data_IF_801296010385
#
_entry.id   IF_801296010385
#
_cell.length_a   1.000
_cell.length_b   1.000
_cell.length_c   1.000
_cell.angle_alpha   90.00
_cell.angle_beta   90.00
_cell.angle_gamma   90.00
#
_symmetry.space_group_name_H-M   'P 1'
#
loop_
_entity.id
_entity.type
_entity.pdbx_description
1 polymer ?
#
# COMPACT_ATOMS: atom_id res chain seq x y z
N UNK A 1 10.98 -54.26 -4.15
CA UNK A 1 12.08 -53.11 -4.05
C UNK A 1 11.31 -51.91 -5.07
N UNK A 2 11.15 -52.28 -5.87
CA UNK A 2 10.63 -51.25 -6.92
C UNK A 2 9.37 -50.77 -6.53
N UNK A 3 8.30 -51.68 -6.35
CA UNK A 3 6.98 -50.50 -5.79
C UNK A 3 7.08 -49.70 -4.78
N UNK A 4 8.38 -49.74 -3.48
CA UNK A 4 8.36 -49.02 -2.44
C UNK A 4 8.79 -47.54 -2.98
N UNK A 5 9.49 -47.91 -3.79
CA UNK A 5 10.82 -46.59 -4.46
C UNK A 5 9.69 -46.06 -5.49
N UNK A 6 8.44 -46.39 -5.57
CA UNK A 6 7.69 -45.83 -6.57
C UNK A 6 6.70 -44.74 -5.41
N UNK A 7 6.13 -45.66 -4.64
CA UNK A 7 5.16 -44.76 -3.55
C UNK A 7 5.90 -43.62 -2.96
N UNK A 8 7.31 -44.16 -2.49
CA UNK A 8 8.13 -43.04 -1.79
C UNK A 8 8.48 -41.75 -2.52
N UNK A 9 8.13 -42.13 -4.38
CA UNK A 9 8.48 -40.75 -5.26
C UNK A 9 7.36 -40.20 -5.48
N UNK A 10 6.17 -40.96 -5.39
CA UNK A 10 4.80 -40.01 -5.76
C UNK A 10 4.84 -39.25 -4.40
N UNK A 11 4.52 -39.82 -3.46
CA UNK A 11 4.84 -38.90 -2.05
C UNK A 11 5.94 -37.53 -1.95
N UNK A 12 6.61 -37.88 -2.44
CA UNK A 12 8.23 -36.49 -2.38
C UNK A 12 7.17 -35.79 -3.59
N UNK A 13 7.22 -36.41 -4.65
CA UNK A 13 6.04 -35.49 -5.91
C UNK A 13 4.91 -34.64 -5.07
N UNK A 14 4.48 -34.79 -4.12
CA UNK A 14 2.99 -34.34 -3.88
C UNK A 14 3.24 -33.88 -2.73
N UNK A 15 3.91 -33.87 -1.93
CA UNK A 15 4.71 -33.01 -1.01
C UNK A 15 5.39 -31.80 -1.67
N UNK A 16 6.03 -31.81 -2.29
CA UNK A 16 7.16 -31.22 -3.59
C UNK A 16 5.65 -30.24 -3.99
N UNK A 17 5.13 -30.80 -5.04
CA UNK A 17 3.48 -29.81 -5.47
C UNK A 17 3.08 -28.68 -4.40
N UNK A 18 2.75 -29.37 -3.14
CA UNK A 18 2.07 -28.56 -1.97
C UNK A 18 2.65 -27.63 -1.30
N UNK A 19 4.05 -28.12 -0.86
CA UNK A 19 4.57 -27.08 -0.64
C UNK A 19 4.72 -25.52 -1.51
N UNK A 20 5.11 -25.99 -2.65
CA UNK A 20 4.58 -24.61 -4.07
C UNK A 20 3.76 -24.11 -3.99
N UNK A 21 2.55 -24.81 -3.45
CA UNK A 21 1.36 -24.65 -3.91
C UNK A 21 1.22 -23.27 -2.63
N UNK A 22 1.26 -23.68 -1.37
CA UNK A 22 1.48 -23.57 -0.20
C UNK A 22 2.09 -21.99 -0.04
N UNK A 23 3.43 -21.79 -0.81
CA UNK A 23 4.57 -20.74 -0.84
C UNK A 23 3.74 -19.78 -2.00
N UNK A 24 3.04 -20.38 -3.26
CA UNK A 24 2.53 -19.08 -3.95
C UNK A 24 1.16 -18.28 -3.22
N UNK A 25 0.29 -18.98 -3.19
CA UNK A 25 -0.71 -18.56 -1.72
C UNK A 25 -0.32 -17.74 -1.06
N UNK A 26 0.58 -18.50 0.14
CA UNK A 26 1.35 -17.26 1.31
C UNK A 26 1.80 -16.26 1.02
N UNK A 27 2.66 -16.45 -0.37
CA UNK A 27 3.29 -14.80 -0.76
C UNK A 27 2.44 -13.71 -1.55
N UNK A 28 1.16 -13.96 -2.25
CA UNK A 28 -0.21 -13.33 -2.73
C UNK A 28 -0.44 -12.96 -1.32
N UNK A 29 -1.06 -13.83 -0.32
CA UNK A 29 -1.75 -13.34 0.82
C UNK A 29 -0.95 -12.04 0.97
N UNK A 30 0.44 -12.15 1.29
CA UNK A 30 1.46 -11.38 2.46
C UNK A 30 1.06 -10.03 1.38
N UNK A 31 1.33 -10.04 0.65
CA UNK A 31 1.71 -8.98 -0.86
C UNK A 31 0.38 -8.11 -0.55
N UNK A 32 -1.03 -8.29 -0.94
CA UNK A 32 -2.09 -7.81 -0.03
C UNK A 32 -2.22 -7.54 1.30
N UNK A 33 -1.63 -8.26 2.55
CA UNK A 33 -1.75 -7.64 3.77
C UNK A 33 -0.83 -6.55 4.10
N UNK A 34 0.53 -6.58 3.27
CA UNK A 34 0.91 -5.73 3.19
C UNK A 34 0.47 -4.33 2.76
N UNK A 35 0.25 -4.49 0.77
CA UNK A 35 -0.61 -3.66 0.52
C UNK A 35 -1.79 -2.75 1.27
N UNK A 36 -2.74 -3.31 2.04
CA UNK A 36 -3.40 -2.55 2.91
C UNK A 36 -2.87 -1.87 3.73
N UNK A 37 -2.16 -2.54 4.53
CA UNK A 37 -1.50 -1.76 5.68
C UNK A 37 -0.60 -0.66 5.15
N UNK A 38 -0.07 -0.50 4.14
CA UNK A 38 0.91 0.53 3.53
C UNK A 38 -0.41 1.14 3.41
N UNK A 39 -1.24 0.90 2.29
CA UNK A 39 -2.12 2.20 2.20
C UNK A 39 -2.79 2.96 3.37
N UNK A 40 -3.11 1.86 3.93
CA UNK A 40 -3.72 2.26 5.52
C UNK A 40 -2.36 3.59 5.86
N UNK A 41 -1.28 3.16 6.36
CA UNK A 41 -0.53 4.00 6.89
C UNK A 41 -0.30 5.36 6.03
N UNK A 42 -0.53 5.42 4.83
CA UNK A 42 -0.73 6.43 4.59
C UNK A 42 -1.85 7.13 4.48
N UNK A 43 -3.19 6.82 4.85
CA UNK A 43 -4.00 7.55 4.95
C UNK A 43 -3.60 8.20 7.02
N UNK A 44 -3.34 7.68 7.50
CA UNK A 44 -2.90 8.00 8.99
C UNK A 44 -1.98 8.95 8.76
N UNK A 45 -0.62 8.83 8.37
CA UNK A 45 0.12 10.11 7.92
C UNK A 45 -0.26 11.46 7.60
N UNK A 46 -1.55 11.19 6.46
CA UNK A 46 -2.18 12.74 6.18
C UNK A 46 -2.98 13.20 7.21
N UNK A 47 -3.71 12.13 7.94
CA UNK A 47 -4.34 12.96 9.20
C UNK A 47 -3.47 13.41 10.55
N UNK A 48 -2.69 12.41 10.78
CA UNK A 48 -1.48 13.07 11.80
C UNK A 48 -0.49 14.65 11.37
N UNK A 49 -0.38 14.59 10.13
CA UNK A 49 0.00 15.94 9.55
C UNK A 49 -1.22 16.96 9.49
N UNK A 50 -2.54 16.31 9.31
CA UNK A 50 -3.39 17.54 9.54
C UNK A 50 -3.47 18.13 11.10
N UNK A 51 -3.56 16.86 11.55
CA UNK A 51 -3.70 17.63 13.35
C UNK A 51 -2.31 18.18 14.38
N UNK A 52 -0.90 17.71 13.45
CA UNK A 52 0.54 18.78 13.76
C UNK A 52 0.21 19.77 13.66
N UNK A 53 -0.21 20.10 12.05
CA UNK A 53 -0.37 21.65 11.51
C UNK A 53 -1.40 22.16 12.47
N UNK A 54 -2.63 21.85 13.02
CA UNK A 54 -3.52 22.18 13.84
C UNK A 54 -3.06 22.69 15.37
N UNK A 55 -2.12 21.99 15.80
CA UNK A 55 -1.42 22.18 17.11
C UNK A 55 -0.41 22.65 16.92
N UNK A 56 0.38 23.32 15.92
CA UNK A 56 1.29 24.03 15.78
C UNK A 56 2.62 23.41 15.91
N UNK A 57 2.72 21.99 15.55
CA UNK A 57 4.15 21.32 15.50
C UNK A 57 4.37 20.98 14.84
N UNK A 58 5.68 22.53 14.39
CA UNK A 58 6.09 22.57 13.10
C UNK A 58 7.32 21.69 12.67
N UNK A 59 7.91 20.88 13.50
CA UNK A 59 9.14 20.14 13.03
C UNK A 59 8.73 18.83 12.80
N UNK A 60 7.53 18.18 13.66
CA UNK A 60 7.02 16.63 13.23
C UNK A 60 5.98 16.67 11.86
N UNK A 61 4.75 18.01 12.05
CA UNK A 61 4.43 17.87 10.91
C UNK A 61 5.29 18.13 9.72
N UNK A 62 6.17 18.85 9.31
CA UNK A 62 6.97 18.68 8.23
C UNK A 62 7.86 17.82 7.76
N UNK A 63 8.40 16.86 8.72
CA UNK A 63 8.76 15.76 8.55
C UNK A 63 7.77 14.47 8.13
N UNK A 64 6.45 14.29 8.72
CA UNK A 64 5.59 13.86 8.15
C UNK A 64 5.06 13.86 6.48
N UNK A 65 5.00 15.27 6.56
CA UNK A 65 4.64 16.26 4.83
C UNK A 65 5.13 15.42 3.99
N UNK A 66 6.92 15.54 4.47
CA UNK A 66 7.46 15.35 3.34
C UNK A 66 7.56 13.80 2.59
N UNK A 67 6.95 12.80 3.73
CA UNK A 67 7.02 11.59 3.36
C UNK A 67 5.66 11.11 2.30
N UNK A 68 4.80 12.20 2.47
CA UNK A 68 3.23 12.47 1.78
C UNK A 68 3.29 12.40 0.39
N UNK A 69 4.72 13.03 -0.85
CA UNK A 69 4.61 12.87 -1.97
C UNK A 69 5.19 11.38 -2.39
N UNK A 70 6.22 11.19 -1.56
CA UNK A 70 6.69 9.34 -2.50
C UNK A 70 5.50 8.04 -1.79
N UNK A 71 4.53 8.14 -0.84
CA UNK A 71 3.53 7.87 -0.40
C UNK A 71 2.75 7.78 -1.72
N UNK A 72 2.47 8.90 -2.06
CA UNK A 72 1.54 8.92 -3.17
C UNK A 72 2.00 8.48 -4.93
N UNK A 73 3.64 9.06 -4.98
CA UNK A 73 3.57 7.90 -6.23
C UNK A 73 4.09 6.30 -6.22
N UNK A 74 4.67 5.99 -4.83
CA UNK A 74 4.46 4.68 -4.04
C UNK A 74 3.27 4.03 -4.43
N UNK A 75 2.10 4.55 -4.35
CA UNK A 75 0.63 3.68 -4.70
C UNK A 75 0.33 4.06 -5.98
N UNK A 76 0.70 5.25 -6.81
CA UNK A 76 0.80 5.02 -8.35
C UNK A 76 1.46 4.36 -9.11
N UNK A 77 2.76 4.22 -8.47
CA UNK A 77 3.94 3.63 -9.50
C UNK A 77 3.22 1.80 -9.18
N UNK A 78 3.02 1.37 -8.11
CA UNK A 78 2.87 0.13 -7.76
C UNK A 78 1.34 -0.59 -7.85
N UNK A 79 0.53 -1.55 -8.61
CA UNK A 79 -0.11 -2.09 -8.93
C UNK A 79 -0.88 -2.46 -7.55
N UNK A 80 -0.03 -3.43 -6.58
CA UNK A 80 -0.69 -4.18 -5.22
C UNK A 80 -1.00 -2.92 -4.75
N UNK A 81 -0.42 -1.79 -4.66
CA UNK A 81 -1.52 -0.56 -3.84
C UNK A 81 -2.64 0.05 -4.19
N UNK A 82 -2.70 0.05 -6.05
CA UNK A 82 -3.95 0.47 -7.15
C UNK A 82 -5.44 -0.07 -6.28
N UNK A 83 -5.05 -1.78 -6.19
CA UNK A 83 -6.14 -2.41 -6.12
C UNK A 83 -5.90 -2.95 -4.65
N UNK A 84 -5.33 -2.45 -3.83
CA UNK A 84 -5.67 -2.30 -2.48
C UNK A 84 -6.94 -1.68 -2.07
N UNK A 85 -7.44 -2.41 -0.91
CA UNK A 85 -8.98 -1.81 -0.72
C UNK A 85 -8.78 -0.04 -0.75
N UNK A 86 -8.08 -0.01 -0.13
CA UNK A 86 -7.37 1.70 0.81
C UNK A 86 -7.06 2.67 -0.15
N UNK A 87 -6.50 1.66 -1.15
CA UNK A 87 -5.27 2.36 -1.89
C UNK A 87 -5.93 3.46 -3.19
N UNK A 88 -6.98 3.59 -3.37
CA UNK A 88 -7.60 5.13 -4.19
C UNK A 88 -8.41 6.23 -2.45
N UNK A 89 -8.81 5.51 -1.73
CA UNK A 89 -9.11 6.31 -0.44
C UNK A 89 -7.86 7.42 0.01
N UNK A 90 -6.75 6.30 -0.03
CA UNK A 90 -5.57 7.09 1.01
C UNK A 90 -5.02 7.99 -0.16
N UNK A 91 -5.30 8.03 -1.32
CA UNK A 91 -4.82 9.44 -2.34
C UNK A 91 -5.65 10.31 -2.24
N UNK A 92 -6.96 9.83 -2.35
CA UNK A 92 -7.86 11.25 -1.84
C UNK A 92 -7.54 11.69 -0.13
N UNK A 93 -7.66 10.94 0.87
CA UNK A 93 -7.06 11.35 2.00
C UNK A 93 -6.07 12.53 1.84
N UNK A 94 -4.30 12.16 0.75
CA UNK A 94 -3.40 12.90 1.28
C UNK A 94 -4.30 14.34 -0.06
N UNK A 95 -4.83 13.93 -1.01
CA UNK A 95 -5.21 15.36 -1.51
C UNK A 95 -6.64 16.32 -0.30
N UNK A 96 -7.15 15.61 0.22
CA UNK A 96 -8.11 16.36 1.52
C UNK A 96 -7.12 17.28 2.07
N UNK A 97 -5.41 16.25 2.42
CA UNK A 97 -4.73 17.06 3.40
C UNK A 97 -4.23 18.74 2.81
N UNK A 98 -4.14 18.61 1.69
CA UNK A 98 -3.39 19.85 0.99
C UNK A 98 -4.63 20.75 0.63
N UNK A 99 -5.75 20.27 0.71
CA UNK A 99 -7.24 21.06 0.33
C UNK A 99 -7.32 21.80 1.71
N UNK A 100 -8.05 21.03 2.79
CA UNK A 100 -7.88 21.78 3.84
C UNK A 100 -6.83 22.79 4.77
N UNK A 101 -5.41 22.13 4.47
CA UNK A 101 -4.20 23.11 5.58
C UNK A 101 -4.05 24.32 4.04
N UNK A 102 -4.85 24.28 2.66
CA UNK A 102 -4.38 25.50 1.90
C UNK A 102 -3.23 25.40 1.28
N UNK A 103 -2.43 24.11 0.82
CA UNK A 103 -1.39 23.97 0.99
C UNK A 103 -1.03 23.79 -0.63
N UNK A 104 0.35 24.38 -1.53
CA UNK A 104 0.11 23.83 -2.77
C UNK A 104 0.22 22.52 -3.00
N UNK A 105 -0.06 21.90 -3.49
CA UNK A 105 -0.34 19.98 -4.47
C UNK A 105 1.48 20.66 -4.71
N UNK A 106 2.66 19.19 -4.71
CA UNK A 106 3.61 19.16 -5.09
C UNK A 106 3.32 19.26 -6.61
N UNK A 107 3.83 19.67 -7.31
CA UNK A 107 4.16 19.32 -9.01
C UNK A 107 4.21 17.74 -9.76
N UNK A 108 4.52 17.20 -8.73
CA UNK A 108 5.22 15.81 -8.82
C UNK A 108 4.45 14.73 -8.43
N UNK A 109 3.07 15.07 -8.13
CA UNK A 109 2.25 14.70 -7.34
C UNK A 109 0.45 15.08 -7.84
N UNK A 110 0.73 16.07 -8.81
CA UNK A 110 -0.28 16.71 -8.77
C UNK A 110 -1.46 16.30 -9.31
N UNK A 111 -0.87 15.71 -10.99
CA UNK A 111 -1.63 14.94 -12.03
C UNK A 111 -2.06 13.92 -11.54
N UNK A 112 -1.63 12.91 -10.40
CA UNK A 112 -2.14 12.22 -9.84
C UNK A 112 -3.08 12.65 -8.93
N UNK A 113 -3.19 13.32 -8.06
CA UNK A 113 -4.39 13.73 -6.91
C UNK A 113 -5.72 14.78 -7.46
N UNK A 114 -5.13 15.22 -9.05
CA UNK A 114 -6.29 16.46 -10.08
C UNK A 114 -6.60 14.84 -10.43
N UNK A 115 -6.23 13.91 -11.25
CA UNK A 115 -7.10 12.82 -12.08
C UNK A 115 -7.76 11.33 -11.17
N UNK A 116 -7.69 11.91 -9.94
CA UNK A 116 -9.04 11.07 -8.92
C UNK A 116 -10.39 11.55 -9.47
N UNK A 117 -11.21 10.74 -9.43
CA UNK A 117 -12.99 11.05 -10.32
C UNK A 117 -13.36 11.43 -8.93
N UNK A 118 -14.16 12.23 -9.23
CA UNK A 118 -14.55 13.12 -8.55
C UNK A 118 -15.84 12.39 -7.51
N UNK A 119 -15.96 12.82 -6.34
CA UNK A 119 -17.38 11.70 -5.50
C UNK A 119 -18.60 12.06 -5.77
N UNK A 120 -19.24 11.16 -6.83
CA UNK A 120 -20.74 11.51 -7.33
C UNK A 120 -21.01 10.14 -7.02
#
# INVERSE_FOLDING_TARGET
MKSKAKILMIFVSGLLVGALATFIILGKRSEWVYADCYTTSVMDKAFEATELRAHRQDELGKKIEALLPGAVLAIHQHKEFQNAPYGRTALRTVKHFYEVNSLPIPSEISDILNSLPSDH
#
